data_IF_383732982326
#
_entry.id   IF_383732982326
#
_cell.length_a   1.000
_cell.length_b   1.000
_cell.length_c   1.000
_cell.angle_alpha   90.00
_cell.angle_beta   90.00
_cell.angle_gamma   90.00
#
_symmetry.space_group_name_H-M   'P 1'
#
loop_
_entity.id
_entity.type
_entity.pdbx_description
1 polymer ?
#
# COMPACT_ATOMS: atom_id res chain seq x y z
N UNK A 1 -5.46 -51.38 13.34
CA UNK A 1 -4.67 -50.74 12.13
C UNK A 1 -5.40 -49.81 11.35
N UNK A 2 -5.10 -48.81 11.61
CA UNK A 2 -5.66 -47.73 10.74
C UNK A 2 -5.74 -47.52 8.96
N UNK A 3 -6.79 -47.98 8.12
CA UNK A 3 -6.81 -47.86 7.00
C UNK A 3 -6.28 -46.63 6.24
N UNK A 4 -4.92 -46.74 5.70
CA UNK A 4 -4.39 -45.27 4.96
C UNK A 4 -5.19 -45.13 4.10
N UNK A 5 -6.02 -44.05 3.71
CA UNK A 5 -7.00 -44.09 2.83
C UNK A 5 -6.20 -43.30 1.33
N UNK A 6 -6.85 -44.34 0.16
CA UNK A 6 -5.39 -43.95 -1.05
C UNK A 6 -5.65 -42.80 -1.26
N UNK A 7 -4.26 -42.43 -1.32
CA UNK A 7 -4.77 -40.46 -2.12
C UNK A 7 -5.08 -39.86 -3.15
N UNK A 8 -5.71 -39.53 -3.65
CA UNK A 8 -6.08 -38.82 -4.82
C UNK A 8 -5.33 -38.58 -5.66
N UNK A 9 -5.36 -38.53 -7.04
CA UNK A 9 -4.51 -38.49 -8.07
C UNK A 9 -3.76 -37.20 -7.96
N UNK A 10 -4.57 -36.48 -7.63
CA UNK A 10 -4.03 -34.68 -7.28
C UNK A 10 -2.71 -34.57 -6.37
N UNK A 11 -3.02 -35.12 -5.15
CA UNK A 11 -1.91 -35.96 -4.18
C UNK A 11 -0.69 -36.20 -4.12
N UNK A 12 -1.19 -37.07 -5.22
CA UNK A 12 -0.01 -38.34 -5.71
C UNK A 12 1.32 -37.39 -6.59
N UNK A 13 0.92 -36.31 -7.06
CA UNK A 13 1.88 -35.80 -7.60
C UNK A 13 3.19 -35.01 -7.06
N UNK A 14 4.08 -35.19 -7.66
CA UNK A 14 5.23 -34.07 -7.41
C UNK A 14 4.89 -32.49 -6.60
N UNK A 15 5.29 -31.88 -5.82
CA UNK A 15 4.99 -30.84 -5.71
C UNK A 15 5.26 -29.95 -6.31
N UNK A 16 6.54 -30.51 -7.18
CA UNK A 16 6.92 -28.96 -8.21
C UNK A 16 5.69 -28.82 -9.21
N UNK A 17 4.52 -30.14 -9.63
CA UNK A 17 3.84 -30.21 -10.42
C UNK A 17 2.15 -29.73 -9.30
N UNK A 18 1.80 -29.40 -8.33
CA UNK A 18 0.46 -28.87 -7.46
C UNK A 18 1.28 -27.59 -7.69
N UNK A 19 2.25 -26.92 -7.19
CA UNK A 19 3.06 -25.32 -7.44
C UNK A 19 2.73 -24.72 -9.00
N UNK A 20 3.09 -25.64 -9.93
CA UNK A 20 2.49 -25.33 -11.21
C UNK A 20 0.96 -25.34 -11.65
N UNK A 21 0.50 -26.55 -10.98
CA UNK A 21 -0.99 -25.80 -10.96
C UNK A 21 -1.64 -24.98 -10.57
N UNK A 22 -1.46 -24.54 -8.67
CA UNK A 22 -1.61 -23.49 -8.05
C UNK A 22 -1.15 -22.37 -9.05
N UNK A 23 -0.01 -21.91 -9.55
CA UNK A 23 -0.26 -20.49 -10.09
C UNK A 23 -0.68 -20.52 -11.34
N UNK A 24 -1.17 -21.28 -12.09
CA UNK A 24 -2.33 -21.54 -12.74
C UNK A 24 -3.58 -20.98 -12.91
N UNK A 25 -3.72 -21.65 -11.81
CA UNK A 25 -5.52 -21.78 -11.30
C UNK A 25 -5.77 -20.16 -10.17
N UNK A 26 -4.63 -20.11 -9.03
CA UNK A 26 -4.39 -19.27 -8.60
C UNK A 26 -6.01 -19.57 -7.61
N UNK A 27 -6.14 -20.45 -6.88
CA UNK A 27 -6.89 -20.97 -5.96
C UNK A 27 -6.63 -20.95 -4.67
N UNK A 28 -7.08 -19.99 -4.02
CA UNK A 28 -5.79 -19.80 -2.64
C UNK A 28 -6.78 -21.05 -1.35
N UNK A 29 -7.89 -21.37 -1.94
CA UNK A 29 -8.34 -22.06 -0.81
C UNK A 29 -7.85 -24.13 -1.21
N UNK A 30 -6.97 -24.16 -2.43
CA UNK A 30 -6.43 -25.52 -2.64
C UNK A 30 -5.71 -25.78 -1.61
N UNK A 31 -4.46 -25.26 -0.83
CA UNK A 31 -3.99 -25.63 0.04
C UNK A 31 -4.83 -26.40 1.05
N UNK A 32 -5.97 -26.07 1.71
CA UNK A 32 -7.05 -26.60 2.81
C UNK A 32 -7.71 -27.60 2.03
N UNK A 33 -7.89 -28.28 0.79
CA UNK A 33 -7.88 -29.44 0.09
C UNK A 33 -7.76 -30.25 1.12
N UNK A 34 -6.19 -30.84 1.50
CA UNK A 34 -5.75 -31.59 1.67
C UNK A 34 -4.37 -31.30 2.49
N UNK A 35 -3.76 -31.79 4.10
CA UNK A 35 -2.65 -31.48 4.04
C UNK A 35 -1.52 -31.91 3.83
N UNK A 36 -1.69 -32.85 2.44
CA UNK A 36 -0.77 -32.68 1.50
C UNK A 36 -0.56 -32.05 0.46
N UNK A 37 -1.29 -31.04 0.29
CA UNK A 37 -1.82 -29.64 -0.96
C UNK A 37 -0.86 -28.63 -0.21
N UNK A 38 -1.69 -28.62 1.36
CA UNK A 38 -1.42 -27.52 2.17
C UNK A 38 0.49 -27.58 2.26
N UNK A 39 1.03 -28.88 2.39
CA UNK A 39 2.78 -29.20 2.68
C UNK A 39 2.92 -28.63 1.50
N UNK A 40 2.78 -29.01 0.43
CA UNK A 40 3.46 -28.68 -0.84
C UNK A 40 3.57 -27.31 -1.24
N UNK A 41 2.27 -26.55 -1.03
CA UNK A 41 2.03 -24.84 -1.38
C UNK A 41 2.62 -24.04 -0.37
N UNK A 42 3.20 -24.90 1.02
CA UNK A 42 3.49 -23.89 1.86
C UNK A 42 5.00 -23.25 1.24
N UNK A 43 5.26 -22.54 0.81
CA UNK A 43 6.67 -22.10 0.30
C UNK A 43 6.33 -20.10 -0.30
N UNK A 44 7.77 -19.96 0.80
CA UNK A 44 7.64 -18.49 1.05
C UNK A 44 8.26 -18.16 -0.59
N UNK A 45 8.48 -18.37 -1.24
CA UNK A 45 8.89 -18.22 -2.51
C UNK A 45 7.15 -17.85 -3.91
N UNK A 46 6.60 -18.77 -3.47
CA UNK A 46 5.29 -18.68 -3.80
C UNK A 46 4.75 -17.48 -3.33
N UNK A 47 4.48 -17.61 -1.64
CA UNK A 47 3.69 -16.75 -1.17
C UNK A 47 4.31 -14.77 -1.62
N UNK A 48 5.57 -15.01 -2.39
CA UNK A 48 6.63 -13.60 -2.28
C UNK A 48 5.50 -13.13 -3.87
N UNK A 49 6.04 -14.75 -4.84
CA UNK A 49 4.92 -14.23 -6.26
C UNK A 49 3.74 -13.72 -5.86
N UNK A 50 2.81 -14.39 -5.53
CA UNK A 50 1.59 -14.39 -5.37
C UNK A 50 1.39 -12.66 -4.68
N UNK A 51 2.26 -12.44 -3.74
CA UNK A 51 2.25 -10.83 -3.52
C UNK A 51 2.49 -10.30 -4.15
N UNK A 52 3.36 -10.39 -5.05
CA UNK A 52 3.77 -9.46 -6.40
C UNK A 52 2.99 -9.85 -7.73
N UNK A 53 2.68 -10.33 -7.52
CA UNK A 53 0.98 -10.59 -8.59
C UNK A 53 -0.05 -9.78 -8.50
N UNK A 54 -0.56 -10.06 -7.20
CA UNK A 54 -1.91 -9.32 -6.89
C UNK A 54 -1.51 -7.67 -6.03
N UNK A 55 -0.53 -7.43 -5.42
CA UNK A 55 -0.11 -6.07 -4.96
C UNK A 55 0.68 -5.30 -5.51
N UNK A 56 1.41 -5.28 -6.63
CA UNK A 56 2.26 -4.41 -7.56
C UNK A 56 0.85 -3.61 -8.22
N UNK A 57 1.55 -2.20 -8.04
CA UNK A 57 1.07 -1.44 -8.78
C UNK A 57 0.52 -1.32 -10.50
N UNK A 58 -0.72 -1.08 -10.90
CA UNK A 58 -0.79 -0.90 -12.16
C UNK A 58 -0.46 0.30 -12.79
N UNK A 59 0.54 0.54 -13.24
CA UNK A 59 1.23 2.41 -13.43
C UNK A 59 1.20 1.88 -15.21
N UNK A 60 1.05 2.98 -15.72
CA UNK A 60 1.27 2.57 -17.62
C UNK A 60 3.06 2.56 -17.74
N UNK A 61 3.74 3.07 -16.93
CA UNK A 61 5.17 2.42 -16.63
C UNK A 61 5.24 1.35 -16.48
N UNK A 62 5.06 0.09 -16.01
CA UNK A 62 4.43 -0.95 -15.49
C UNK A 62 4.69 -1.73 -16.29
N UNK A 63 3.94 -1.36 -17.86
CA UNK A 63 3.51 -2.42 -18.72
C UNK A 63 4.68 -3.01 -19.45
N UNK A 64 6.28 -2.42 -19.66
CA UNK A 64 6.97 -2.52 -20.06
C UNK A 64 8.37 -2.83 -19.18
N UNK A 65 9.18 -3.53 -19.77
CA UNK A 65 10.48 -4.24 -18.79
C UNK A 65 10.64 -4.14 -17.48
N UNK A 66 9.19 -4.42 -16.75
CA UNK A 66 9.23 -4.02 -14.78
C UNK A 66 8.69 -5.66 -14.71
N UNK A 67 7.33 -6.77 -15.18
CA UNK A 67 7.66 -8.38 -15.07
C UNK A 67 8.69 -9.02 -15.50
N UNK A 68 10.05 -9.07 -15.07
CA UNK A 68 10.45 -9.99 -15.74
C UNK A 68 10.59 -11.56 -15.23
N UNK A 69 10.84 -12.25 -15.93
CA UNK A 69 10.85 -13.62 -15.34
C UNK A 69 11.42 -14.00 -14.48
N UNK A 70 12.44 -12.81 -13.95
CA UNK A 70 13.24 -13.27 -12.36
C UNK A 70 12.38 -12.48 -11.08
N UNK A 71 11.54 -11.65 -11.52
CA UNK A 71 10.62 -11.14 -10.65
C UNK A 71 9.24 -11.88 -10.50
N UNK A 72 8.60 -12.07 -11.36
CA UNK A 72 7.15 -12.77 -11.71
C UNK A 72 7.72 -13.63 -12.51
N UNK A 73 7.69 -15.11 -12.35
CA UNK A 73 7.67 -16.25 -12.84
C UNK A 73 6.58 -16.70 -13.89
N UNK A 74 6.96 -17.05 -15.19
CA UNK A 74 5.60 -17.75 -15.52
C UNK A 74 5.35 -19.58 -15.05
N UNK A 75 4.18 -19.30 -14.80
CA UNK A 75 2.95 -18.88 -16.01
C UNK A 75 2.18 -17.57 -15.26
N UNK A 76 2.58 -16.78 -14.27
CA UNK A 76 2.35 -15.76 -13.76
C UNK A 76 2.33 -14.46 -14.87
N UNK A 77 0.92 -14.07 -14.95
CA UNK A 77 1.13 -12.53 -16.11
C UNK A 77 0.11 -11.58 -15.13
N UNK A 78 0.93 -10.13 -14.75
CA UNK A 78 0.12 -9.49 -14.21
C UNK A 78 -1.04 -8.98 -14.85
N UNK A 79 -0.94 -8.90 -16.17
CA UNK A 79 -1.31 -8.00 -17.29
C UNK A 79 -2.86 -9.20 -17.56
N UNK A 80 -2.89 -10.17 -17.19
CA UNK A 80 -3.96 -11.09 -17.30
C UNK A 80 -4.84 -11.35 -16.77
N UNK A 81 -4.94 -10.48 -15.39
CA UNK A 81 -6.23 -10.70 -14.28
C UNK A 81 -6.58 -9.23 -14.08
N UNK A 82 -8.10 -9.68 -14.57
CA UNK A 82 -9.05 -7.90 -14.41
C UNK A 82 -8.80 -7.20 -12.87
N UNK A 83 -8.96 -6.33 -12.78
CA UNK A 83 -9.17 -5.42 -11.83
C UNK A 83 -10.13 -5.87 -10.35
N UNK A 84 -11.25 -6.76 -11.05
CA UNK A 84 -11.66 -7.38 -9.72
C UNK A 84 -11.69 -8.91 -9.28
N UNK A 85 -11.16 -9.32 -10.50
CA UNK A 85 -10.11 -10.61 -9.86
C UNK A 85 -8.89 -10.23 -8.82
N UNK A 86 -8.63 -9.43 -9.77
CA UNK A 86 -7.20 -8.87 -8.84
C UNK A 86 -7.69 -8.90 -7.30
N UNK A 87 -8.64 -7.39 -7.51
CA UNK A 87 -9.19 -7.20 -6.04
C UNK A 87 -9.77 -8.28 -5.05
N UNK A 88 -10.35 -9.54 -5.75
CA UNK A 88 -10.93 -10.78 -5.20
C UNK A 88 -9.70 -11.60 -4.64
N UNK A 89 -8.86 -12.06 -5.47
CA UNK A 89 -7.05 -12.51 -5.08
C UNK A 89 -6.46 -11.74 -3.58
N UNK A 90 -6.15 -10.31 -4.25
CA UNK A 90 -5.59 -9.73 -2.81
C UNK A 90 -6.44 -9.87 -1.52
N UNK A 91 -7.98 -9.74 -1.20
CA UNK A 91 -9.57 -10.10 -0.36
C UNK A 91 -8.47 -11.10 0.03
N UNK A 92 -8.43 -12.43 -0.73
CA UNK A 92 -8.41 -13.41 -0.46
C UNK A 92 -6.83 -13.85 0.03
N UNK A 93 -5.85 -13.38 -0.30
CA UNK A 93 -4.53 -13.38 0.32
C UNK A 93 -4.34 -12.79 1.86
N UNK A 94 -4.97 -11.39 1.67
CA UNK A 94 -4.53 -10.53 2.76
C UNK A 94 -5.56 -11.82 4.10
N UNK A 95 -6.75 -12.79 4.19
CA UNK A 95 -7.31 -13.20 4.78
C UNK A 95 -6.41 -14.13 5.16
N UNK A 96 -5.50 -15.05 4.60
CA UNK A 96 -4.45 -16.11 4.91
C UNK A 96 -3.40 -15.79 5.69
N UNK A 97 -3.25 -17.22 6.49
CA UNK A 97 -2.70 -17.01 7.90
C UNK A 97 -1.11 -16.40 7.84
N UNK A 98 -0.44 -17.08 6.31
CA UNK A 98 0.78 -16.80 5.98
C UNK A 98 1.02 -15.30 5.68
N UNK A 99 0.13 -14.93 5.35
CA UNK A 99 0.03 -13.30 5.06
C UNK A 99 0.31 -12.46 6.29
N UNK A 100 1.64 -11.65 6.39
CA UNK A 100 2.12 -11.29 7.26
C UNK A 100 2.80 -9.72 6.88
N UNK A 101 2.97 -8.78 7.60
CA UNK A 101 3.17 -7.75 7.32
C UNK A 101 5.16 -7.91 7.33
N UNK A 102 5.54 -8.83 8.22
CA UNK A 102 7.22 -9.14 7.89
C UNK A 102 7.04 -9.32 6.12
N UNK A 103 6.40 -10.78 5.57
CA UNK A 103 6.23 -10.90 4.31
C UNK A 103 6.04 -9.52 3.14
N UNK A 104 5.18 -8.91 4.12
CA UNK A 104 4.99 -7.97 3.07
C UNK A 104 6.17 -6.66 2.79
N UNK A 105 6.74 -6.25 4.17
CA UNK A 105 8.10 -5.47 4.28
C UNK A 105 9.24 -6.13 3.39
N UNK A 106 9.88 -7.19 3.61
CA UNK A 106 10.31 -8.40 2.25
C UNK A 106 10.08 -8.37 1.63
N UNK A 107 8.67 -7.92 0.89
CA UNK A 107 8.27 -8.19 -0.60
C UNK A 107 8.40 -6.28 -1.29
N UNK A 108 8.08 -5.60 0.08
CA UNK A 108 8.86 -4.37 -0.28
C UNK A 108 9.81 -3.94 -0.85
N UNK A 109 11.15 -4.10 0.06
CA UNK A 109 12.19 -4.19 -0.13
C UNK A 109 12.39 -4.67 -1.41
N UNK A 110 12.13 -5.88 -1.79
CA UNK A 110 12.40 -6.64 -3.25
C UNK A 110 12.05 -5.83 -4.47
N UNK A 111 10.81 -5.05 -3.98
CA UNK A 111 10.27 -4.97 -5.33
C UNK A 111 10.85 -3.07 -5.33
N UNK A 112 11.33 -2.73 -4.34
CA UNK A 112 11.78 -1.20 -4.42
C UNK A 112 13.33 -1.21 -5.13
N UNK A 113 14.02 -2.60 -4.56
CA UNK A 113 15.25 -3.12 -5.43
C UNK A 113 15.52 -3.16 -6.79
N UNK A 114 13.90 -3.70 -6.99
CA UNK A 114 13.85 -4.29 -8.53
C UNK A 114 13.35 -3.14 -9.43
N UNK A 115 12.58 -2.40 -9.16
CA UNK A 115 11.82 -0.99 -9.79
C UNK A 115 13.14 -0.12 -9.91
N UNK A 116 14.02 0.38 -8.97
CA UNK A 116 15.37 0.92 -9.39
C UNK A 116 16.04 0.34 -10.10
N UNK A 117 16.51 -1.43 -10.31
CA UNK A 117 16.96 -1.54 -11.25
C UNK A 117 16.64 -1.84 -12.67
N UNK A 118 15.22 -1.62 -12.83
CA UNK A 118 14.88 -1.08 -13.95
C UNK A 118 14.07 -0.25 -14.55
N UNK A 119 13.95 0.70 -13.91
CA UNK A 119 13.55 1.88 -14.04
C UNK A 119 14.23 3.25 -13.71
N UNK A 120 15.83 3.46 -13.33
CA UNK A 120 16.66 4.11 -12.68
C UNK A 120 17.82 3.42 -13.26
N UNK A 121 18.06 2.79 -14.65
CA UNK A 121 18.77 1.98 -15.39
C UNK A 121 19.65 3.12 -16.10
N UNK A 122 18.80 3.83 -16.77
CA UNK A 122 19.26 5.16 -17.41
C UNK A 122 19.10 6.45 -16.62
N UNK A 123 19.32 6.33 -15.18
CA UNK A 123 19.39 7.11 -14.69
C UNK A 123 21.15 7.71 -13.85
N UNK A 124 21.64 8.86 -14.28
CA UNK A 124 23.03 9.18 -13.14
C UNK A 124 22.49 10.06 -11.67
N UNK A 125 23.61 9.20 -10.53
CA UNK A 125 23.60 10.33 -9.51
C UNK A 125 24.63 10.29 -9.16
N UNK A 126 24.60 11.89 -8.38
CA UNK A 126 25.62 12.38 -7.72
C UNK A 126 26.97 10.76 -6.62
N UNK A 127 27.89 10.63 -6.37
CA UNK A 127 28.40 10.16 -5.21
C UNK A 127 27.66 9.95 -4.01
N UNK A 128 27.27 10.91 -3.43
CA UNK A 128 26.42 10.63 -2.06
C UNK A 128 25.12 9.83 -2.18
N UNK A 129 24.47 10.52 -3.69
CA UNK A 129 23.21 9.82 -3.38
C UNK A 129 23.60 8.56 -3.93
N UNK A 130 24.23 8.15 -5.17
CA UNK A 130 24.44 6.68 -5.00
C UNK A 130 24.90 6.18 -3.96
N UNK A 131 25.52 6.33 -2.86
CA UNK A 131 25.88 5.75 -1.42
C UNK A 131 24.55 5.71 -0.57
N UNK A 132 23.71 6.64 -0.78
CA UNK A 132 22.41 7.06 -0.44
C UNK A 132 21.78 5.64 -0.53
N UNK A 133 21.23 5.46 -2.06
CA UNK A 133 20.71 4.14 -2.20
C UNK A 133 21.36 2.47 -2.48
N UNK A 134 22.43 3.18 -2.11
CA UNK A 134 23.23 1.61 -2.01
C UNK A 134 23.09 1.21 -0.49
N UNK A 135 22.63 2.21 0.46
CA UNK A 135 22.07 2.11 1.96
C UNK A 135 20.95 1.87 1.69
N UNK A 136 19.42 2.22 0.96
CA UNK A 136 18.44 1.51 1.20
C UNK A 136 17.72 0.56 1.84
N UNK A 137 18.72 -0.07 2.43
CA UNK A 137 17.62 -1.14 2.76
C UNK A 137 17.93 -0.97 4.78
N UNK A 138 18.84 0.01 5.16
CA UNK A 138 19.03 0.90 6.63
C UNK A 138 18.10 1.38 6.77
N UNK A 139 17.18 1.89 5.96
CA UNK A 139 16.64 2.94 6.23
C UNK A 139 14.99 1.90 6.15
N UNK A 140 14.86 1.07 5.25
CA UNK A 140 13.45 -0.08 5.19
C UNK A 140 13.58 -0.75 6.83
N UNK A 141 14.82 -0.85 7.25
CA UNK A 141 14.61 -1.71 8.64
C UNK A 141 14.46 -0.40 9.53
N UNK A 142 14.21 0.81 9.32
CA UNK A 142 14.02 1.87 10.43
C UNK A 142 12.52 2.90 10.43
N UNK A 143 11.68 2.26 9.30
CA UNK A 143 10.12 2.87 9.10
C UNK A 143 9.69 4.00 10.33
N UNK A 144 9.78 3.26 11.18
CA UNK A 144 8.76 3.76 12.14
C UNK A 144 8.53 5.16 12.90
N UNK A 145 10.07 5.98 12.41
CA UNK A 145 9.81 7.86 13.74
C UNK A 145 9.24 8.78 12.50
N UNK A 146 10.46 8.70 11.17
CA UNK A 146 10.39 9.49 10.44
C UNK A 146 10.19 9.32 9.20
N UNK A 147 9.42 8.24 8.68
CA UNK A 147 8.43 8.33 7.62
C UNK A 147 6.69 8.25 7.58
N UNK A 148 6.87 9.44 6.26
CA UNK A 148 5.54 9.37 6.20
C UNK A 148 4.79 8.14 6.12
N UNK A 149 3.66 8.45 7.09
CA UNK A 149 2.57 6.84 7.19
C UNK A 149 0.94 7.54 6.93
N UNK A 150 0.91 8.49 6.21
CA UNK A 150 0.00 9.41 5.52
C UNK A 150 -1.32 9.84 6.43
N UNK A 151 -0.52 10.02 8.10
CA UNK A 151 -1.35 10.16 8.74
C UNK A 151 -2.74 10.97 9.04
N UNK A 152 -2.61 11.81 7.61
CA UNK A 152 -3.72 13.11 7.39
C UNK A 152 -4.78 11.99 6.21
N UNK A 153 -4.36 11.13 5.69
CA UNK A 153 -4.69 10.21 4.42
C UNK A 153 -4.26 11.20 2.92
N UNK A 154 -3.23 11.66 3.30
CA UNK A 154 -2.31 11.79 1.81
C UNK A 154 -0.67 11.77 2.23
N UNK A 155 -0.20 11.42 1.45
CA UNK A 155 1.32 11.11 1.11
C UNK A 155 1.94 12.39 0.76
N UNK A 156 3.22 12.38 1.24
CA UNK A 156 3.95 13.12 1.41
C UNK A 156 4.70 13.31 0.12
N UNK A 157 5.61 14.47 -0.25
CA UNK A 157 7.00 14.38 -1.37
C UNK A 157 7.60 13.31 -1.50
N UNK A 158 7.47 11.97 -0.63
CA UNK A 158 8.39 11.23 -0.70
C UNK A 158 9.21 11.68 0.47
N UNK A 159 9.95 10.38 1.03
CA UNK A 159 10.45 10.19 2.39
C UNK A 159 12.13 10.51 1.86
N UNK A 160 12.77 10.22 0.88
CA UNK A 160 13.81 10.26 0.00
C UNK A 160 13.36 11.12 -1.07
N UNK A 161 13.70 12.21 -1.74
CA UNK A 161 13.51 13.24 -2.90
C UNK A 161 14.93 13.17 -2.97
N UNK A 162 15.64 12.77 -4.48
CA UNK A 162 17.14 12.52 -4.97
C UNK A 162 17.03 13.00 -6.16
N UNK A 163 17.92 14.05 -6.80
CA UNK A 163 18.13 14.98 -7.87
C UNK A 163 18.92 13.25 -8.87
N UNK A 164 18.29 13.29 -10.14
CA UNK A 164 19.01 12.15 -10.97
C UNK A 164 19.01 13.17 -12.14
N UNK A 165 20.25 12.69 -13.25
CA UNK A 165 20.24 12.62 -14.45
C UNK A 165 19.98 11.94 -15.74
N UNK A 166 19.54 12.03 -16.62
CA UNK A 166 19.26 10.96 -17.67
C UNK A 166 20.35 10.84 -18.37
N UNK A 167 20.99 9.44 -18.65
CA UNK A 167 22.21 9.27 -19.41
C UNK A 167 21.85 9.88 -20.81
N UNK A 168 23.21 11.25 -21.25
CA UNK A 168 23.19 11.65 -22.84
C UNK A 168 22.40 10.78 -23.68
N UNK A 169 22.35 9.30 -24.07
CA UNK A 169 22.86 8.72 -25.03
C UNK A 169 20.49 8.20 -24.79
N UNK A 170 20.20 8.67 -23.80
CA UNK A 170 18.87 8.44 -23.32
C UNK A 170 17.73 9.92 -24.09
N UNK A 171 18.41 10.28 -23.87
CA UNK A 171 17.91 11.91 -24.04
C UNK A 171 17.56 12.12 -26.00
N UNK A 172 17.93 11.42 -26.74
CA UNK A 172 17.55 11.54 -28.12
C UNK A 172 16.64 10.74 -28.63
N UNK A 173 15.83 9.54 -27.67
CA UNK A 173 14.73 8.87 -28.09
C UNK A 173 13.60 10.03 -27.78
N UNK A 174 13.57 10.36 -26.51
CA UNK A 174 12.30 11.03 -25.74
C UNK A 174 11.76 12.18 -26.78
N UNK A 175 12.35 12.26 -27.59
CA UNK A 175 12.01 14.01 -28.42
C UNK A 175 10.90 13.25 -29.80
N UNK A 176 11.29 11.86 -30.05
CA UNK A 176 9.89 11.80 -30.85
C UNK A 176 8.73 11.29 -30.94
N UNK A 177 8.36 10.99 -29.59
CA UNK A 177 6.83 9.79 -29.42
C UNK A 177 5.99 10.81 -28.37
N UNK A 178 6.15 11.85 -28.36
CA UNK A 178 4.69 12.30 -27.77
C UNK A 178 4.07 13.97 -28.30
N UNK A 179 4.26 14.13 -29.62
CA UNK A 179 3.03 14.93 -29.89
C UNK A 179 2.54 15.20 -31.35
N UNK A 180 1.15 14.57 -31.55
CA UNK A 180 0.59 14.40 -32.85
C UNK A 180 0.19 15.33 -33.52
N UNK A 181 0.44 16.92 -32.63
CA UNK A 181 -0.41 17.71 -33.19
C UNK A 181 0.33 19.56 -33.32
N UNK A 182 1.64 19.45 -33.56
CA UNK A 182 2.26 20.90 -34.10
C UNK A 182 3.03 21.22 -35.06
N UNK A 183 1.84 20.92 -36.48
CA UNK A 183 2.60 21.74 -37.15
C UNK A 183 2.24 23.08 -37.65
N UNK A 184 3.34 23.91 -37.47
CA UNK A 184 3.34 25.19 -38.46
C UNK A 184 4.42 26.05 -37.45
N UNK A 185 5.22 26.80 -38.43
CA UNK A 185 6.41 27.49 -38.41
C UNK A 185 7.51 27.04 -38.26
N UNK A 186 8.22 26.13 -38.85
CA UNK A 186 9.94 25.54 -38.06
C UNK A 186 11.21 26.32 -38.63
N UNK A 187 10.91 27.88 -38.66
CA UNK A 187 12.19 28.99 -38.80
C UNK A 187 12.16 29.97 -37.74
N UNK A 188 11.18 30.00 -37.11
CA UNK A 188 11.17 31.19 -35.89
C UNK A 188 11.65 30.28 -34.57
N UNK A 189 11.17 28.79 -34.55
CA UNK A 189 12.05 28.20 -33.20
C UNK A 189 13.22 27.99 -33.49
N UNK A 190 14.34 27.53 -34.23
CA UNK A 190 15.25 27.40 -34.63
C UNK A 190 16.36 28.83 -34.26
N UNK A 191 16.17 30.22 -34.41
CA UNK A 191 16.70 31.19 -34.15
C UNK A 191 16.66 31.47 -32.78
N UNK A 192 15.78 31.15 -31.83
CA UNK A 192 14.90 31.14 -30.54
C UNK A 192 16.35 30.15 -30.02
N UNK A 193 16.21 28.93 -30.13
CA UNK A 193 16.91 27.78 -29.53
C UNK A 193 18.17 27.81 -29.76
N UNK A 194 18.58 28.73 -30.82
CA UNK A 194 20.33 28.66 -30.82
C UNK A 194 20.52 30.08 -29.81
N UNK A 195 20.14 30.88 -29.66
CA UNK A 195 20.00 31.78 -28.55
C UNK A 195 19.89 31.12 -27.20
N UNK A 196 19.02 30.35 -27.07
CA UNK A 196 18.76 29.84 -25.57
C UNK A 196 20.06 28.69 -25.40
N UNK A 197 20.28 28.33 -26.19
CA UNK A 197 21.98 26.84 -26.24
C UNK A 197 22.60 27.64 -25.84
N UNK A 198 22.83 29.27 -26.00
CA UNK A 198 24.39 29.38 -25.63
C UNK A 198 24.44 30.41 -23.93
N UNK A 199 23.50 30.32 -23.13
CA UNK A 199 23.57 30.47 -22.03
C UNK A 199 23.76 29.17 -21.22
N UNK A 200 23.40 28.15 -21.76
CA UNK A 200 23.19 26.88 -20.98
C UNK A 200 24.43 26.60 -20.86
N UNK A 201 25.53 27.06 -20.26
CA UNK A 201 27.31 26.47 -20.14
C UNK A 201 27.11 27.20 -18.71
N UNK A 202 27.04 25.74 -17.65
CA UNK A 202 27.32 25.96 -16.55
C UNK A 202 27.05 25.96 -14.80
N UNK A 203 25.52 25.22 -15.21
CA UNK A 203 24.47 24.33 -14.64
C UNK A 203 24.48 22.90 -14.49
N UNK A 204 24.86 22.39 -13.15
CA UNK A 204 24.45 20.69 -13.23
C UNK A 204 23.16 20.71 -13.75
N UNK A 205 23.07 20.08 -14.80
CA UNK A 205 21.33 20.07 -15.01
C UNK A 205 20.89 18.45 -14.54
N UNK A 206 19.60 18.85 -13.44
CA UNK A 206 19.37 17.99 -12.54
C UNK A 206 18.24 17.94 -13.27
N UNK A 207 17.44 17.20 -14.69
CA UNK A 207 16.48 17.19 -14.86
C UNK A 207 15.44 16.13 -14.61
N UNK A 208 15.70 15.02 -13.31
CA UNK A 208 14.85 14.43 -13.36
C UNK A 208 14.83 14.32 -11.59
N UNK A 209 13.77 13.90 -10.55
CA UNK A 209 13.59 13.52 -9.35
C UNK A 209 13.17 11.86 -9.16
N UNK A 210 14.11 11.59 -8.52
CA UNK A 210 13.54 9.95 -8.24
C UNK A 210 13.00 10.11 -6.32
N UNK A 211 11.61 10.37 -6.08
CA UNK A 211 11.16 9.95 -5.28
C UNK A 211 11.02 8.84 -4.36
N UNK A 212 10.91 8.40 -2.73
CA UNK A 212 10.74 7.29 -2.52
C UNK A 212 9.77 7.29 -0.87
N UNK A 213 8.83 6.44 -0.92
CA UNK A 213 8.06 6.10 0.43
C UNK A 213 8.21 4.49 0.90
N UNK A 214 9.08 5.12 2.26
CA UNK A 214 9.64 3.70 2.84
C UNK A 214 8.47 3.00 3.29
N UNK A 215 7.87 3.72 3.94
CA UNK A 215 6.75 3.00 4.95
C UNK A 215 5.50 2.27 3.45
N UNK A 216 5.39 2.98 2.47
CA UNK A 216 4.46 2.86 1.06
C UNK A 216 5.00 1.50 0.23
N UNK A 217 6.54 1.33 0.57
CA UNK A 217 7.38 0.66 -0.57
C UNK A 217 7.25 1.32 -1.63
N UNK A 218 7.00 2.41 -2.01
CA UNK A 218 7.23 3.34 -3.48
C UNK A 218 7.90 3.77 -3.71
N UNK A 219 8.05 4.25 -5.66
CA UNK A 219 9.28 4.92 -6.13
C UNK A 219 7.94 5.81 -7.09
N UNK A 220 8.63 6.76 -7.64
CA UNK A 220 8.18 7.45 -8.22
C UNK A 220 9.89 8.16 -8.89
N UNK A 221 9.84 8.04 -10.24
CA UNK A 221 10.83 8.93 -11.28
C UNK A 221 10.23 10.30 -12.16
N UNK A 222 10.63 11.16 -11.92
CA UNK A 222 9.75 12.42 -12.48
C UNK A 222 10.47 13.70 -12.69
N UNK A 223 9.86 14.81 -13.59
CA UNK A 223 10.66 15.59 -13.99
C UNK A 223 11.01 16.33 -13.35
N UNK A 224 12.11 17.63 -13.05
CA UNK A 224 12.56 18.33 -12.16
C UNK A 224 11.37 19.41 -11.66
N UNK A 225 10.96 19.65 -12.87
CA UNK A 225 9.37 21.15 -12.48
C UNK A 225 7.78 20.47 -12.75
N UNK A 226 7.75 19.35 -12.91
CA UNK A 226 6.13 18.24 -12.44
C UNK A 226 5.84 18.99 -11.47
N UNK A 227 4.45 19.64 -11.46
CA UNK A 227 3.81 19.48 -10.00
C UNK A 227 3.57 18.26 -9.36
N UNK A 228 3.66 17.86 -8.37
CA UNK A 228 3.25 16.73 -8.04
C UNK A 228 1.97 16.21 -8.49
N UNK A 229 2.30 14.83 -9.00
CA UNK A 229 1.00 14.00 -9.81
C UNK A 229 1.30 12.53 -9.23
N UNK A 230 0.30 11.91 -8.50
CA UNK A 230 0.32 10.58 -8.07
C UNK A 230 0.75 9.42 -9.42
N UNK A 231 1.26 10.36 -10.68
CA UNK A 231 1.14 9.50 -12.24
C UNK A 231 2.12 8.10 -12.11
N UNK A 232 2.54 7.39 -12.53
CA UNK A 232 3.66 6.49 -12.54
C UNK A 232 4.42 6.13 -11.33
N UNK A 233 3.85 5.87 -10.20
CA UNK A 233 4.33 5.12 -8.58
C UNK A 233 4.45 3.41 -8.99
N UNK A 234 5.50 3.33 -8.60
CA UNK A 234 5.84 1.89 -8.39
C UNK A 234 5.79 1.82 -7.31
N UNK A 235 4.59 0.82 -6.77
CA UNK A 235 4.25 0.52 -5.70
C UNK A 235 4.12 -1.16 -5.37
N UNK A 236 4.08 -1.34 -3.84
CA UNK A 236 3.69 -2.53 -2.97
C UNK A 236 3.28 -2.04 -1.40
N UNK A 237 2.34 -2.55 -1.29
CA UNK A 237 0.93 -2.89 -2.22
C UNK A 237 0.34 -1.90 -2.76
N UNK A 238 -0.68 -2.35 -3.79
CA UNK A 238 -1.31 -1.51 -4.07
C UNK A 238 -2.43 -2.23 -4.17
N UNK A 239 -3.73 -1.32 -4.45
CA UNK A 239 -4.74 -1.35 -4.61
C UNK A 239 -5.71 -1.12 -5.82
N UNK A 240 -6.57 -1.96 -6.79
CA UNK A 240 -7.45 -1.02 -8.09
C UNK A 240 -8.05 -0.10 -7.10
N UNK A 241 -7.98 1.04 -8.22
CA UNK A 241 -8.65 1.99 -7.65
C UNK A 241 -10.33 2.36 -7.67
N UNK A 242 -10.88 2.08 -9.03
CA UNK A 242 -12.49 1.54 -8.76
C UNK A 242 -12.71 0.64 -7.60
N UNK A 243 -12.40 -0.61 -7.97
CA UNK A 243 -12.52 -1.83 -7.32
C UNK A 243 -11.50 -2.27 -6.26
N UNK A 244 -12.03 -1.31 -4.92
CA UNK A 244 -10.60 -1.66 -4.24
C UNK A 244 -10.64 -3.18 -3.41
N UNK A 245 -9.84 -3.60 -2.93
CA UNK A 245 -9.68 -4.54 -1.88
C UNK A 245 -10.26 -4.39 -0.87
N UNK A 246 -10.81 -5.67 -0.17
CA UNK A 246 -11.50 -5.40 1.48
C UNK A 246 -10.56 -6.09 2.00
N UNK A 247 -10.43 -5.08 3.50
CA UNK A 247 -9.18 -5.38 4.63
C UNK A 247 -9.69 -6.92 5.63
N UNK A 248 -9.60 -7.70 5.83
CA UNK A 248 -10.14 -8.71 5.85
C UNK A 248 -10.15 -9.06 7.37
N UNK A 249 -10.80 -9.59 8.00
CA UNK A 249 -11.43 -9.77 9.46
C UNK A 249 -10.43 -10.20 10.27
N UNK A 250 -9.41 -10.83 9.89
CA UNK A 250 -8.23 -11.24 10.43
C UNK A 250 -7.57 -10.22 11.21
N UNK A 251 -7.25 -9.00 10.37
CA UNK A 251 -6.55 -7.78 10.46
C UNK A 251 -7.18 -7.24 11.64
N UNK A 252 -8.66 -7.42 11.59
CA UNK A 252 -9.43 -6.61 12.41
C UNK A 252 -10.29 -7.20 14.00
N UNK A 253 -9.17 -8.27 14.26
CA UNK A 253 -9.73 -9.18 15.36
C UNK A 253 -8.77 -9.17 16.10
N UNK A 254 -9.07 -8.93 17.83
CA UNK A 254 -8.37 -9.41 18.68
C UNK A 254 -7.55 -10.74 18.84
N UNK A 255 -6.27 -10.96 19.48
CA UNK A 255 -5.60 -9.93 19.80
C UNK A 255 -4.77 -8.81 19.37
N UNK A 256 -4.75 -7.55 19.84
CA UNK A 256 -4.38 -6.36 18.99
C UNK A 256 -2.65 -6.40 19.03
N UNK A 257 -2.04 -6.44 18.31
CA UNK A 257 -0.69 -5.97 18.03
C UNK A 257 0.04 -4.87 17.27
N UNK A 258 0.86 -4.45 17.73
CA UNK A 258 1.77 -3.13 17.04
C UNK A 258 1.88 -3.54 15.48
N UNK A 259 2.67 -4.52 14.97
CA UNK A 259 2.45 -5.39 13.59
C UNK A 259 0.76 -5.20 13.36
N UNK A 260 -0.48 -5.57 13.45
CA UNK A 260 -1.09 -5.48 12.77
C UNK A 260 -1.98 -4.07 12.67
N UNK A 261 -1.25 -2.91 13.75
CA UNK A 261 -1.73 -1.50 13.19
C UNK A 261 -0.96 -0.98 12.09
N UNK A 262 0.45 -1.46 12.44
CA UNK A 262 1.10 -1.10 10.87
C UNK A 262 0.55 -1.39 9.66
N UNK A 263 0.63 -2.69 9.60
CA UNK A 263 -0.20 -3.52 8.80
C UNK A 263 -1.72 -2.91 8.23
N UNK A 264 -2.39 -2.63 9.03
CA UNK A 264 -3.28 -1.95 9.08
C UNK A 264 -3.45 -0.43 8.09
N UNK A 265 -2.72 0.50 8.90
CA UNK A 265 -2.13 1.57 8.15
C UNK A 265 -1.28 1.31 6.89
N UNK A 266 -0.55 0.42 6.84
CA UNK A 266 -0.32 -0.04 5.35
C UNK A 266 -1.20 0.09 3.87
N UNK A 267 -2.22 -0.52 4.74
CA UNK A 267 -3.69 -0.75 3.23
C UNK A 267 -4.36 0.40 3.45
N UNK A 268 -4.60 0.97 4.58
CA UNK A 268 -5.53 2.17 4.81
C UNK A 268 -6.06 2.76 3.49
N UNK A 269 -4.71 3.81 2.84
CA UNK A 269 -5.02 4.48 1.41
C UNK A 269 -5.43 3.93 0.63
N UNK A 270 -5.57 2.39 0.60
CA UNK A 270 -5.75 1.90 -1.15
C UNK A 270 -6.98 0.66 -0.94
N UNK A 271 -7.25 -0.40 0.19
CA UNK A 271 -8.03 -0.90 1.13
C UNK A 271 -9.46 -0.26 1.42
N UNK A 272 -10.49 -0.91 1.82
CA UNK A 272 -11.54 -0.16 2.02
C UNK A 272 -11.68 -1.06 3.25
N UNK A 273 -12.08 -0.41 4.05
CA UNK A 273 -12.96 -1.21 5.17
C UNK A 273 -14.69 -1.49 5.84
N UNK A 274 -15.03 -0.29 5.29
CA UNK A 274 -16.98 -0.77 4.83
C UNK A 274 -16.89 -0.44 3.43
N UNK A 275 -18.11 -1.03 3.53
CA UNK A 275 -18.84 -1.26 2.24
C UNK A 275 -19.95 0.04 1.70
N UNK A 276 -20.21 0.70 2.85
CA UNK A 276 -20.56 2.37 2.64
C UNK A 276 -19.79 3.19 3.54
N UNK A 277 -19.70 4.55 3.46
CA UNK A 277 -19.08 5.52 4.32
C UNK A 277 -20.32 5.65 5.08
N UNK A 278 -21.28 6.12 4.74
CA UNK A 278 -22.43 6.52 5.62
C UNK A 278 -23.09 5.05 6.57
N UNK A 279 -23.00 3.93 6.54
CA UNK A 279 -23.40 2.93 6.98
C UNK A 279 -22.18 1.88 7.57
N UNK A 280 -21.42 2.39 8.40
CA UNK A 280 -20.41 1.99 8.69
C UNK A 280 -20.21 0.99 9.51
N UNK A 281 -20.88 -0.15 9.30
CA UNK A 281 -21.35 -1.39 9.97
C UNK A 281 -20.29 -2.47 10.78
N UNK A 282 -18.64 -1.82 10.14
CA UNK A 282 -17.79 -2.88 10.70
C UNK A 282 -16.97 -2.12 11.36
N UNK A 283 -16.83 -1.19 10.97
CA UNK A 283 -16.08 0.07 11.97
C UNK A 283 -16.80 0.28 13.32
N UNK A 284 -18.11 0.50 13.18
CA UNK A 284 -19.46 0.58 14.28
C UNK A 284 -19.05 -0.57 15.17
N UNK A 285 -19.04 -1.88 14.45
CA UNK A 285 -18.82 -3.16 15.17
C UNK A 285 -17.52 -3.05 16.50
N UNK A 286 -16.86 -2.85 15.49
CA UNK A 286 -14.98 -3.09 16.01
C UNK A 286 -15.26 -1.78 17.23
N UNK A 287 -15.37 -0.58 16.97
CA UNK A 287 -15.73 0.44 18.37
C UNK A 287 -16.22 -0.11 19.19
N UNK A 288 -18.06 -0.21 18.68
CA UNK A 288 -18.67 -1.30 20.21
C UNK A 288 -17.72 -1.69 21.43
N UNK A 289 -17.37 -2.88 20.15
CA UNK A 289 -16.35 -3.90 21.09
C UNK A 289 -15.27 -3.66 22.16
N UNK A 290 -14.91 -2.76 21.30
CA UNK A 290 -13.46 -1.73 22.07
C UNK A 290 -14.12 -1.15 23.27
N UNK A 291 -15.19 -0.15 23.01
CA UNK A 291 -15.51 0.31 23.88
C UNK A 291 -16.33 -0.81 25.49
N UNK A 292 -16.70 -1.77 24.95
CA UNK A 292 -17.80 -2.65 26.22
C UNK A 292 -16.70 -3.43 26.99
N UNK A 293 -15.79 -4.02 25.84
CA UNK A 293 -14.25 -4.75 26.17
C UNK A 293 -13.31 -3.53 26.82
N UNK A 294 -13.54 -1.99 26.85
CA UNK A 294 -12.41 -1.60 27.80
C UNK A 294 -11.30 -1.42 27.06
N UNK A 295 -11.15 -1.97 25.80
CA UNK A 295 -9.84 -1.81 25.25
C UNK A 295 -9.39 -0.59 24.76
N UNK A 296 -8.79 0.77 25.42
CA UNK A 296 -8.68 1.79 25.67
C UNK A 296 -7.12 1.78 23.89
N UNK A 297 -5.63 1.31 24.32
CA UNK A 297 -5.44 1.46 23.24
C UNK A 297 -5.58 1.28 21.76
N UNK A 298 -6.40 0.00 21.41
CA UNK A 298 -6.72 -0.21 20.63
C UNK A 298 -8.11 0.93 19.86
N UNK A 299 -8.08 1.54 20.55
CA UNK A 299 -9.32 2.93 20.08
C UNK A 299 -9.05 4.07 20.21
N UNK A 300 -7.58 4.63 20.74
CA UNK A 300 -7.14 5.51 20.41
C UNK A 300 -6.25 5.50 18.99
N UNK A 301 -5.58 4.37 19.01
CA UNK A 301 -4.73 4.07 17.88
C UNK A 301 -6.20 4.33 16.57
N UNK A 302 -6.60 3.47 16.72
CA UNK A 302 -8.16 3.16 15.36
C UNK A 302 -8.17 4.71 15.16
N UNK A 303 -9.02 5.10 16.40
CA UNK A 303 -9.31 6.72 15.91
C UNK A 303 -8.25 7.45 15.12
N UNK A 304 -7.44 7.11 15.24
CA UNK A 304 -6.04 7.93 14.61
C UNK A 304 -5.68 7.78 12.63
N UNK A 305 -6.10 6.83 12.53
CA UNK A 305 -6.60 6.31 11.17
C UNK A 305 -7.43 6.46 10.46
N UNK A 306 -7.24 7.16 9.04
CA UNK A 306 -7.93 6.86 7.65
C UNK A 306 -8.43 5.64 7.04
N UNK A 307 -9.86 5.85 7.14
CA UNK A 307 -9.65 4.90 5.85
C UNK A 307 -10.60 4.72 4.62
N UNK A 308 -10.78 3.89 3.25
CA UNK A 308 -11.85 4.39 2.60
C UNK A 308 -13.16 3.29 2.75
N UNK A 309 -14.30 3.74 2.27
CA UNK A 309 -14.97 2.95 2.16
C UNK A 309 -15.53 2.54 0.39
N UNK A 310 -15.63 1.39 0.32
CA UNK A 310 -15.61 0.70 -0.82
C UNK A 310 -16.58 1.51 -1.96
N UNK A 311 -17.55 2.46 -1.82
CA UNK A 311 -17.74 3.20 -2.47
C UNK A 311 -17.74 4.99 -2.63
N UNK A 312 -16.84 5.22 -2.03
CA UNK A 312 -16.11 6.73 -1.25
C UNK A 312 -14.41 6.47 -2.24
N UNK A 313 -13.80 7.22 -2.62
CA UNK A 313 -12.70 7.82 -3.14
C UNK A 313 -11.49 7.76 -2.27
N UNK A 314 -12.65 8.89 -1.08
CA UNK A 314 -11.47 9.97 -0.09
C UNK A 314 -11.32 8.90 0.94
N UNK A 315 -10.30 8.83 1.70
CA UNK A 315 -10.24 8.00 3.14
C UNK A 315 -11.05 9.13 4.10
N UNK A 316 -11.79 8.51 5.11
CA UNK A 316 -12.56 9.65 5.84
C UNK A 316 -11.66 9.19 7.26
N UNK A 317 -11.72 10.07 8.39
CA UNK A 317 -11.53 8.96 9.73
C UNK A 317 -12.27 7.83 10.49
N UNK A 318 -11.75 7.28 10.78
CA UNK A 318 -12.51 6.45 11.75
C UNK A 318 -13.70 6.88 12.35
N UNK A 319 -14.71 5.95 11.83
CA UNK A 319 -16.18 6.96 12.09
C UNK A 319 -16.67 6.67 13.51
N UNK A 320 -17.13 7.67 14.26
CA UNK A 320 -17.77 7.84 15.63
C UNK A 320 -19.28 8.24 15.52
N UNK A 321 -19.78 7.58 15.77
CA UNK A 321 -21.64 7.22 15.49
C UNK A 321 -22.04 7.55 16.88
N UNK A 322 -23.20 8.32 17.28
CA UNK A 322 -24.07 8.62 18.35
C UNK A 322 -24.12 7.39 19.49
N UNK A 323 -24.33 6.28 18.88
CA UNK A 323 -24.29 5.13 19.94
C UNK A 323 -23.30 4.59 20.46
N UNK A 324 -21.94 5.27 19.66
CA UNK A 324 -20.28 4.88 20.38
C UNK A 324 -20.40 5.79 21.50
N UNK A 325 -20.54 6.95 21.38
CA UNK A 325 -20.95 8.21 22.83
C UNK A 325 -21.56 7.78 23.89
N UNK A 326 -23.14 7.77 23.48
CA UNK A 326 -23.92 6.92 25.02
C UNK A 326 -22.86 5.84 25.28
N UNK A 327 -22.66 4.80 24.50
CA UNK A 327 -22.16 3.76 24.94
C UNK A 327 -20.84 3.82 25.99
N UNK A 328 -20.33 5.10 25.13
CA UNK A 328 -18.71 5.76 26.54
C UNK A 328 -19.33 6.26 27.71
N UNK A 329 -20.50 7.12 27.91
CA UNK A 329 -21.00 7.68 28.39
C UNK A 329 -21.54 6.32 29.57
N UNK A 330 -22.72 5.31 28.84
CA UNK A 330 -23.31 4.81 29.77
C UNK A 330 -21.82 3.45 30.28
N UNK A 331 -20.82 3.11 29.96
CA UNK A 331 -19.71 2.32 30.87
C UNK A 331 -19.02 2.73 31.25
N UNK A 332 -19.11 4.33 31.24
CA UNK A 332 -17.94 5.04 32.60
C UNK A 332 -18.01 4.69 33.70
N UNK A 333 -17.04 5.13 34.16
CA UNK A 333 -16.69 4.38 35.98
C UNK A 333 -16.90 5.54 36.27
N UNK A 334 -17.51 5.30 37.68
CA UNK A 334 -18.49 6.06 38.73
C UNK A 334 -17.18 6.43 39.60
N UNK A 335 -15.94 5.89 39.29
CA UNK A 335 -14.54 6.00 40.39
C UNK A 335 -13.98 7.11 40.48
N UNK A 336 -14.75 8.33 40.15
CA UNK A 336 -14.06 9.83 40.57
C UNK A 336 -13.04 9.75 39.37
N UNK A 337 -12.56 9.30 38.31
CA UNK A 337 -11.36 9.61 37.14
C UNK A 337 -12.38 9.65 36.25
N UNK A 338 -11.50 10.83 35.20
CA UNK A 338 -11.78 11.20 33.56
C UNK A 338 -11.99 9.42 33.18
N UNK A 339 -12.81 9.01 32.24
CA UNK A 339 -13.21 8.08 31.42
C UNK A 339 -12.24 7.73 30.06
N UNK A 340 -10.90 7.15 30.17
CA UNK A 340 -10.12 7.23 29.17
C UNK A 340 -10.73 7.27 28.12
N UNK A 341 -12.16 6.86 27.43
CA UNK A 341 -12.32 7.09 26.44
C UNK A 341 -13.30 8.33 26.27
N UNK A 342 -13.88 9.15 27.02
CA UNK A 342 -14.58 10.05 26.87
C UNK A 342 -13.36 10.81 26.99
N UNK A 343 -12.22 11.21 27.30
CA UNK A 343 -10.87 12.06 27.79
C UNK A 343 -10.42 11.62 25.81
N UNK A 344 -10.20 10.41 25.50
CA UNK A 344 -9.81 10.82 23.87
C UNK A 344 -10.61 10.96 22.95
N UNK A 345 -12.05 11.18 23.07
CA UNK A 345 -12.67 11.56 22.01
C UNK A 345 -13.07 13.02 22.20
N UNK A 346 -13.13 13.44 23.68
CA UNK A 346 -12.58 14.98 23.83
C UNK A 346 -11.63 15.83 23.29
N UNK A 347 -10.55 15.20 23.69
CA UNK A 347 -9.44 15.53 23.06
C UNK A 347 -8.87 15.60 21.59
N UNK A 348 -9.43 14.73 21.07
CA UNK A 348 -8.58 14.49 19.87
C UNK A 348 -9.79 14.26 18.28
N UNK A 349 -11.24 13.99 19.10
CA UNK A 349 -12.91 14.16 18.31
C UNK A 349 -13.82 15.38 18.53
N UNK A 350 -13.28 16.41 19.21
CA UNK A 350 -14.35 16.92 19.72
C UNK A 350 -15.23 17.49 18.53
N UNK A 351 -15.08 17.77 17.32
CA UNK A 351 -15.70 18.38 16.03
C UNK A 351 -16.82 17.21 15.86
N UNK A 352 -16.43 15.93 15.83
CA UNK A 352 -17.42 14.83 15.97
C UNK A 352 -18.14 14.70 16.63
N UNK A 353 -18.36 15.21 18.03
CA UNK A 353 -19.32 15.24 19.09
C UNK A 353 -20.54 15.88 18.93
N UNK A 354 -21.68 15.29 18.51
CA UNK A 354 -23.08 15.58 18.61
C UNK A 354 -23.40 16.61 19.99
N UNK A 355 -23.86 17.65 19.83
CA UNK A 355 -24.50 18.73 21.10
C UNK A 355 -24.96 17.87 21.82
N UNK A 356 -26.12 17.19 21.74
CA UNK A 356 -26.85 16.25 22.80
C UNK A 356 -26.26 15.23 23.53
N UNK A 357 -25.15 15.04 23.45
CA UNK A 357 -23.78 14.12 23.97
C UNK A 357 -22.94 14.86 24.44
N UNK A 358 -22.58 15.85 24.33
CA UNK A 358 -21.29 16.82 24.49
C UNK A 358 -21.51 17.09 26.48
N UNK A 359 -22.51 17.26 26.92
CA UNK A 359 -22.48 17.23 28.71
C UNK A 359 -22.30 15.95 28.75
N UNK A 360 -22.82 14.46 28.89
CA UNK A 360 -22.78 13.50 29.21
C UNK A 360 -21.39 13.38 28.74
N UNK A 361 -20.42 14.02 27.56
CA UNK A 361 -19.17 13.27 27.60
C UNK A 361 -17.98 14.12 28.87
N UNK A 362 -18.26 15.42 28.91
CA UNK A 362 -17.82 15.85 29.63
C UNK A 362 -17.71 16.09 31.06
N UNK A 363 -18.98 15.44 31.32
CA UNK A 363 -18.95 15.01 32.75
C UNK A 363 -18.50 13.42 33.40
N UNK A 364 -18.41 12.69 31.80
CA UNK A 364 -17.28 11.82 32.64
C UNK A 364 -15.82 11.86 32.25
N UNK A 365 -15.10 12.96 31.50
CA UNK A 365 -14.32 12.60 30.77
C UNK A 365 -13.41 14.10 31.25
N UNK A 366 -13.56 14.70 31.98
CA UNK A 366 -13.43 16.33 32.82
C UNK A 366 -12.53 15.96 33.77
#
# INVERSE_FOLDING_TARGET
MGHLQPRSAIESLPAEVLQLIFLHCLEINLPRASPILDRALSNQVLYAWLIRLAFSSANPGSQTDFFTPSFLPQPLDFWSISEEERASLQTAILSCKWCTLSLFRKCQREYIHHALSCKAKYLTFTPSYRDLLNNIDSFLDNIDETCDKAVDGRKGKGDLVIPAQLLPDYTLHVNEDENPHAHLDAQAQAQAQAQFQSQISTSTSTDRKLAIWLHFGAIQIREQHEVYYENNIFRLPASPILNPARIPDKLLSSPWSTSQFEFLQLLAPDFYLDEDEHEAERSSAITMRLIRRRQIKPFATLLRMYFRAANCRVPARWPLLSVHFALIVKYAESNGHADPFARVVLDERWDDVPVDVREGLLRVGG
#
